data_IF_918386792672
#
_entry.id   IF_918386792672
#
_cell.length_a   1.000
_cell.length_b   1.000
_cell.length_c   1.000
_cell.angle_alpha   90.00
_cell.angle_beta   90.00
_cell.angle_gamma   90.00
#
_symmetry.space_group_name_H-M   'P 1'
#
loop_
_entity.id
_entity.type
_entity.pdbx_description
1 polymer ?
#
# COMPACT_ATOMS: atom_id res chain seq x y z
N UNK A 1 -21.36 26.30 69.17
CA UNK A 1 -22.28 26.35 67.52
C UNK A 1 -23.41 26.62 67.51
N UNK A 2 -24.54 25.68 68.21
CA UNK A 2 -26.09 25.63 68.02
C UNK A 2 -26.69 27.32 68.52
N UNK A 3 -25.52 28.45 69.26
CA UNK A 3 -25.94 29.92 69.75
C UNK A 3 -26.17 30.63 68.55
N UNK A 4 -25.28 30.35 67.05
CA UNK A 4 -25.01 31.43 65.74
C UNK A 4 -26.19 31.50 64.92
N UNK A 5 -27.05 31.53 65.19
CA UNK A 5 -28.41 31.62 63.90
C UNK A 5 -27.61 32.07 63.04
N UNK A 6 -27.03 32.79 62.99
CA UNK A 6 -26.30 33.37 61.24
C UNK A 6 -25.42 32.66 60.24
N UNK A 7 -24.69 31.41 61.42
CA UNK A 7 -24.00 29.68 60.80
C UNK A 7 -25.09 29.12 60.23
N UNK A 8 -26.19 29.06 61.54
CA UNK A 8 -27.05 27.72 60.85
C UNK A 8 -27.62 28.04 59.71
N UNK A 9 -28.04 29.11 59.33
CA UNK A 9 -29.03 29.68 58.13
C UNK A 9 -27.75 30.12 56.90
N UNK A 10 -26.31 29.81 56.82
CA UNK A 10 -25.56 30.11 56.12
C UNK A 10 -25.12 28.86 55.79
N UNK A 11 -25.34 27.32 56.41
CA UNK A 11 -25.07 26.17 56.47
C UNK A 11 -26.29 25.31 55.51
N UNK A 12 -27.56 25.93 55.94
CA UNK A 12 -28.94 25.27 55.67
C UNK A 12 -28.91 25.80 54.33
N UNK A 13 -28.37 27.19 53.97
CA UNK A 13 -28.30 27.74 52.41
C UNK A 13 -27.10 27.22 51.35
N UNK A 14 -26.17 26.58 52.13
CA UNK A 14 -25.02 25.86 51.37
C UNK A 14 -25.65 24.62 51.05
N UNK A 15 -26.39 23.57 51.55
CA UNK A 15 -26.61 22.43 51.78
C UNK A 15 -28.09 22.44 50.66
N UNK A 16 -29.05 23.29 51.14
CA UNK A 16 -30.09 23.65 49.82
C UNK A 16 -29.50 24.04 48.66
N UNK A 17 -28.80 24.75 48.06
CA UNK A 17 -27.72 24.90 47.28
C UNK A 17 -27.02 23.95 46.59
N UNK A 18 -26.26 23.19 47.53
CA UNK A 18 -26.15 21.98 47.04
C UNK A 18 -27.08 20.76 46.37
N UNK A 19 -28.34 20.50 46.67
CA UNK A 19 -29.20 19.66 46.92
C UNK A 19 -29.52 20.06 45.26
N UNK A 20 -29.94 21.61 45.28
CA UNK A 20 -30.82 21.74 43.56
C UNK A 20 -29.41 21.40 42.75
N UNK A 21 -28.16 22.06 43.07
CA UNK A 21 -26.77 21.24 41.97
C UNK A 21 -27.24 20.00 41.78
N UNK A 22 -27.28 19.28 42.89
CA UNK A 22 -27.61 17.90 42.29
C UNK A 22 -28.38 17.22 41.70
N UNK A 23 -29.79 17.99 41.82
CA UNK A 23 -31.16 17.91 40.99
C UNK A 23 -30.93 18.14 39.60
N UNK A 24 -30.77 19.36 39.54
CA UNK A 24 -30.27 20.01 38.22
C UNK A 24 -29.03 18.88 37.25
N UNK A 25 -28.13 18.79 37.94
CA UNK A 25 -26.99 17.34 37.19
C UNK A 25 -28.48 16.07 37.15
N UNK A 26 -28.74 15.67 37.92
CA UNK A 26 -29.29 14.54 38.04
C UNK A 26 -30.71 14.69 36.83
N UNK A 27 -31.31 15.32 36.42
CA UNK A 27 -32.62 16.06 35.51
C UNK A 27 -31.40 16.70 34.16
N UNK A 28 -30.90 16.62 34.07
CA UNK A 28 -29.56 16.86 32.77
C UNK A 28 -29.10 15.76 32.21
N UNK A 29 -28.47 15.08 33.31
CA UNK A 29 -28.05 13.63 33.05
C UNK A 29 -29.29 12.36 32.28
N UNK A 30 -30.30 12.96 33.62
CA UNK A 30 -32.14 11.64 33.00
C UNK A 30 -32.19 12.49 31.06
N UNK A 31 -32.22 13.72 31.09
CA UNK A 31 -32.51 14.56 29.87
C UNK A 31 -31.56 13.78 28.71
N UNK A 32 -30.26 14.20 28.88
CA UNK A 32 -29.26 14.09 27.84
C UNK A 32 -29.54 12.07 27.53
N UNK A 33 -30.00 11.42 28.46
CA UNK A 33 -29.68 9.76 28.11
C UNK A 33 -31.87 9.20 27.16
N UNK A 34 -31.94 10.12 27.13
CA UNK A 34 -33.66 10.13 26.09
C UNK A 34 -32.91 9.31 24.75
N UNK A 35 -34.24 8.11 24.77
CA UNK A 35 -33.74 8.11 23.34
C UNK A 35 -34.24 9.15 22.02
N UNK A 36 -34.31 10.07 22.03
CA UNK A 36 -34.46 11.10 21.02
C UNK A 36 -33.15 11.62 20.55
N UNK A 37 -32.43 11.16 21.45
CA UNK A 37 -30.72 11.74 21.32
C UNK A 37 -30.10 10.39 20.48
N UNK A 38 -30.73 9.14 20.48
CA UNK A 38 -29.93 8.26 19.34
C UNK A 38 -29.85 8.37 18.27
N UNK A 39 -28.71 8.13 17.81
CA UNK A 39 -28.05 8.50 16.48
C UNK A 39 -28.76 7.89 15.78
N UNK A 40 -29.11 8.74 14.27
CA UNK A 40 -29.94 8.75 13.87
C UNK A 40 -29.45 8.11 12.28
N UNK A 41 -28.20 9.09 12.35
CA UNK A 41 -27.55 9.05 10.61
C UNK A 41 -26.40 9.15 10.44
N UNK A 42 -25.29 8.05 9.94
CA UNK A 42 -23.99 9.02 10.03
C UNK A 42 -24.19 9.14 8.22
N UNK A 43 -23.49 10.42 8.20
CA UNK A 43 -22.77 10.91 6.51
C UNK A 43 -21.42 10.00 6.69
N UNK A 44 -21.39 9.87 5.48
CA UNK A 44 -19.95 9.30 4.63
C UNK A 44 -19.79 9.86 3.53
N UNK A 45 -18.70 10.94 3.77
CA UNK A 45 -17.50 11.91 2.66
C UNK A 45 -16.46 11.52 2.54
N UNK A 46 -15.98 11.09 1.26
CA UNK A 46 -14.83 10.85 1.04
C UNK A 46 -14.79 10.21 -0.48
N UNK A 47 -13.43 10.35 -1.22
CA UNK A 47 -13.20 9.29 -2.12
C UNK A 47 -12.84 8.17 -1.74
N UNK A 48 -13.73 6.66 -2.07
CA UNK A 48 -14.17 5.94 -1.55
C UNK A 48 -14.01 4.88 -3.09
N UNK A 49 -13.33 4.26 -3.34
CA UNK A 49 -12.80 3.55 -4.59
C UNK A 49 -13.04 1.90 -4.06
N UNK A 50 -12.56 1.57 -3.32
CA UNK A 50 -12.03 0.23 -3.20
C UNK A 50 -13.56 0.04 -1.60
N UNK A 51 -14.12 0.70 -0.81
CA UNK A 51 -14.53 0.95 0.43
C UNK A 51 -16.07 0.99 -0.21
N UNK A 52 -16.75 -0.18 -0.25
CA UNK A 52 -18.53 -0.13 -0.07
C UNK A 52 -19.00 0.26 0.87
N UNK A 53 -19.27 1.14 0.90
CA UNK A 53 -19.89 2.14 2.15
C UNK A 53 -21.37 1.39 3.52
N UNK A 54 -21.89 0.53 2.87
CA UNK A 54 -22.86 -0.84 3.42
C UNK A 54 -21.73 -1.51 4.14
N UNK A 55 -20.40 -1.90 3.42
CA UNK A 55 -19.59 -2.97 4.14
C UNK A 55 -19.04 -2.19 5.17
N UNK A 56 -18.55 -1.12 5.39
CA UNK A 56 -18.25 0.31 6.13
C UNK A 56 -18.94 0.04 7.10
N UNK A 57 -20.20 0.51 7.25
CA UNK A 57 -21.36 0.65 8.00
C UNK A 57 -22.10 -0.18 8.47
N UNK A 58 -21.45 -1.45 8.43
CA UNK A 58 -21.47 -2.65 9.33
C UNK A 58 -20.91 -3.07 9.70
N UNK A 59 -19.73 -2.65 9.57
CA UNK A 59 -18.05 -3.22 10.26
C UNK A 59 -18.41 -2.14 11.26
N UNK A 60 -18.41 -1.00 10.93
CA UNK A 60 -18.01 0.05 12.31
C UNK A 60 -19.12 0.43 13.17
N UNK A 61 -19.91 0.37 12.74
CA UNK A 61 -21.56 1.08 13.30
C UNK A 61 -22.26 0.03 14.41
N UNK A 62 -21.46 -1.30 14.18
CA UNK A 62 -21.85 -2.19 15.23
C UNK A 62 -20.78 -1.86 16.63
N UNK A 63 -19.90 -1.57 15.88
CA UNK A 63 -19.15 -1.47 17.63
C UNK A 63 -18.94 0.43 17.96
N UNK A 64 -19.98 0.97 17.80
CA UNK A 64 -20.57 2.46 18.04
C UNK A 64 -21.30 2.36 19.60
N UNK A 65 -21.02 3.01 20.52
CA UNK A 65 -21.80 2.81 22.18
C UNK A 65 -22.53 4.11 22.50
N UNK A 66 -23.55 4.31 22.86
CA UNK A 66 -23.66 5.78 23.28
C UNK A 66 -24.81 6.38 22.53
N UNK A 67 -25.23 7.90 22.85
CA UNK A 67 -26.01 8.83 21.87
C UNK A 67 -25.67 9.80 21.15
N UNK A 68 -25.70 10.94 20.95
CA UNK A 68 -25.41 12.12 20.00
C UNK A 68 -24.25 12.63 21.17
N UNK A 69 -24.33 12.93 22.28
CA UNK A 69 -23.89 13.75 23.20
C UNK A 69 -22.78 12.57 24.23
N UNK A 70 -23.17 11.55 24.25
CA UNK A 70 -22.34 10.19 25.28
C UNK A 70 -21.59 9.55 24.27
N UNK A 71 -21.59 9.86 22.89
CA UNK A 71 -20.28 8.66 22.14
C UNK A 71 -18.94 8.78 22.44
N UNK A 72 -18.28 8.31 22.47
CA UNK A 72 -16.64 8.18 22.35
C UNK A 72 -16.63 8.93 20.50
N UNK A 73 -16.04 9.88 20.29
CA UNK A 73 -15.55 10.08 18.80
C UNK A 73 -13.99 9.17 19.03
N UNK A 74 -12.73 9.29 19.96
CA UNK A 74 -12.23 9.05 19.51
C UNK A 74 -11.95 7.19 18.81
N UNK A 75 -13.09 6.71 19.83
CA UNK A 75 -13.16 5.61 19.75
C UNK A 75 -13.95 5.34 18.59
N UNK A 76 -14.75 6.29 17.96
CA UNK A 76 -15.74 5.61 17.01
C UNK A 76 -14.59 6.17 15.60
N UNK A 77 -13.27 7.29 15.71
CA UNK A 77 -12.47 7.27 14.50
C UNK A 77 -11.69 5.85 14.52
N UNK A 78 -11.32 5.28 15.53
CA UNK A 78 -10.47 4.25 15.86
C UNK A 78 -11.19 2.73 15.21
N UNK A 79 -12.35 3.13 15.52
CA UNK A 79 -13.34 1.96 14.96
C UNK A 79 -13.48 1.92 13.14
N UNK A 80 -13.40 2.97 12.69
CA UNK A 80 -13.54 3.42 10.93
C UNK A 80 -12.02 3.00 10.44
N UNK A 81 -10.77 3.43 11.23
CA UNK A 81 -9.71 3.20 10.62
C UNK A 81 -9.22 1.89 11.15
N UNK A 82 -9.71 1.22 11.82
CA UNK A 82 -9.14 -0.35 11.70
C UNK A 82 -10.56 -1.21 10.45
N UNK A 83 -10.64 -0.73 9.50
CA UNK A 83 -11.61 -1.58 8.38
C UNK A 83 -10.42 -1.43 6.86
N UNK A 84 -9.71 -1.91 6.37
CA UNK A 84 -8.87 -2.34 5.64
C UNK A 84 -9.49 -1.33 4.55
N UNK A 85 -8.11 -0.65 4.07
CA UNK A 85 -8.01 0.51 3.01
C UNK A 85 -8.46 2.00 3.77
N UNK A 86 -8.75 1.89 5.07
CA UNK A 86 -8.75 3.06 5.65
C UNK A 86 -7.87 3.65 6.26
N UNK A 87 -7.04 4.87 5.49
CA UNK A 87 -5.89 5.40 6.35
C UNK A 87 -6.33 6.31 7.25
N UNK A 88 -7.36 7.31 7.33
CA UNK A 88 -7.75 8.38 8.12
C UNK A 88 -9.15 8.03 8.19
N UNK A 89 -9.63 8.48 9.36
CA UNK A 89 -11.10 8.75 9.48
C UNK A 89 -11.44 10.11 10.53
N UNK A 90 -11.89 11.38 9.93
CA UNK A 90 -12.29 12.11 10.79
C UNK A 90 -13.59 11.90 10.92
N UNK A 91 -14.38 12.33 12.60
CA UNK A 91 -15.63 12.06 13.24
C UNK A 91 -16.11 13.26 13.95
N UNK A 92 -16.89 13.83 13.36
CA UNK A 92 -17.03 15.40 13.90
C UNK A 92 -19.09 14.91 13.93
N UNK A 93 -20.09 15.37 15.12
CA UNK A 93 -21.53 15.71 15.54
C UNK A 93 -21.62 16.25 14.98
N UNK A 94 -22.50 16.39 13.84
CA UNK A 94 -23.41 17.12 13.32
C UNK A 94 -24.88 16.87 13.76
N UNK A 95 -25.40 18.21 14.26
CA UNK A 95 -26.56 18.60 15.28
C UNK A 95 -27.45 18.85 13.91
N UNK A 96 -29.17 18.43 13.71
CA UNK A 96 -29.08 16.82 15.02
C UNK A 96 -29.01 15.13 14.82
N UNK A 97 -28.51 15.09 16.20
CA UNK A 97 -28.55 13.62 16.07
C UNK A 97 -27.98 12.55 14.82
N UNK A 98 -27.10 13.44 14.30
CA UNK A 98 -25.77 12.95 13.22
C UNK A 98 -24.52 12.75 13.76
N UNK A 99 -23.50 11.88 12.97
CA UNK A 99 -22.37 11.82 12.62
C UNK A 99 -22.30 11.66 11.28
N UNK A 100 -21.23 13.17 11.01
CA UNK A 100 -20.22 13.01 9.81
C UNK A 100 -18.86 12.13 10.04
N UNK A 101 -18.69 11.87 9.14
CA UNK A 101 -17.56 10.85 9.24
C UNK A 101 -16.88 10.91 7.54
N UNK A 102 -15.63 11.43 7.63
CA UNK A 102 -14.47 11.98 6.44
C UNK A 102 -13.62 10.75 6.58
N UNK A 103 -13.74 10.13 5.11
CA UNK A 103 -12.59 8.90 5.41
C UNK A 103 -11.64 9.81 4.16
N UNK A 104 -10.50 9.05 4.77
CA UNK A 104 -9.04 9.09 3.74
C UNK A 104 -8.50 7.52 3.30
N UNK A 105 -8.65 7.34 2.02
CA UNK A 105 -8.27 5.66 1.65
C UNK A 105 -6.81 5.57 1.29
N UNK A 106 -6.28 4.30 1.31
CA UNK A 106 -4.91 4.42 1.30
C UNK A 106 -4.71 3.81 -0.22
N UNK A 107 -4.10 4.47 -1.15
CA UNK A 107 -3.59 4.17 -2.23
C UNK A 107 -2.47 3.31 -2.48
N UNK A 108 -2.75 1.81 -2.91
CA UNK A 108 -2.06 0.92 -3.32
C UNK A 108 -0.72 1.42 -4.08
N UNK A 109 0.58 1.18 -4.30
CA UNK A 109 1.51 1.16 -4.60
C UNK A 109 2.23 0.33 -4.95
N UNK A 110 2.51 -0.58 -3.36
CA UNK A 110 3.38 -2.20 -3.91
C UNK A 110 2.61 -2.98 -3.15
N UNK A 111 3.01 -4.11 -3.29
CA UNK A 111 3.59 -4.79 -1.75
C UNK A 111 4.38 -5.15 -1.28
N UNK A 112 4.45 -5.35 0.25
CA UNK A 112 5.72 -5.71 0.72
C UNK A 112 5.76 -7.35 1.28
N UNK A 113 6.91 -7.32 1.56
CA UNK A 113 7.60 -9.04 2.03
C UNK A 113 6.90 -9.63 2.38
N UNK A 114 6.09 -9.15 3.36
CA UNK A 114 5.45 -10.07 4.22
C UNK A 114 3.85 -10.21 4.64
N UNK A 115 3.64 -9.29 2.95
CA UNK A 115 2.35 -9.96 2.61
C UNK A 115 0.92 -8.49 2.74
N UNK A 116 1.66 -7.87 3.39
CA UNK A 116 1.21 -6.21 3.58
C UNK A 116 1.40 -5.20 2.19
N UNK A 117 0.48 -4.29 1.82
CA UNK A 117 0.48 -3.43 0.70
C UNK A 117 1.45 -2.04 1.33
N UNK A 118 1.88 -1.61 0.85
CA UNK A 118 2.46 -0.06 0.87
C UNK A 118 1.88 1.00 -0.10
N UNK A 119 1.65 2.00 0.55
CA UNK A 119 1.00 2.99 0.34
C UNK A 119 1.57 4.15 -0.65
N UNK A 120 1.42 4.57 -0.91
CA UNK A 120 2.20 5.92 -2.14
C UNK A 120 2.88 6.71 -1.47
N UNK A 121 2.31 6.74 0.03
CA UNK A 121 2.88 7.61 1.11
C UNK A 121 4.18 6.89 2.00
N UNK A 122 4.39 5.45 1.80
CA UNK A 122 5.53 4.46 2.31
C UNK A 122 4.89 4.13 3.46
N UNK A 123 3.45 3.88 3.81
CA UNK A 123 2.91 3.45 5.03
C UNK A 123 2.58 1.87 4.63
N UNK A 124 2.24 1.10 5.46
CA UNK A 124 1.99 -0.30 5.61
C UNK A 124 0.62 -0.11 6.20
N UNK A 125 -0.39 -0.87 5.22
CA UNK A 125 -1.68 -1.37 5.66
C UNK A 125 -2.06 -3.19 4.77
N UNK A 126 -3.17 -3.51 5.41
CA UNK A 126 -3.72 -5.02 5.19
C UNK A 126 -4.91 -5.00 4.63
N UNK A 127 -4.95 -5.11 3.29
CA UNK A 127 -5.82 -5.74 2.35
C UNK A 127 -5.95 -6.73 1.63
N UNK A 128 -7.05 -6.90 0.72
CA UNK A 128 -7.20 -7.63 -0.13
C UNK A 128 -6.17 -7.44 -1.35
N UNK A 129 -5.09 -8.02 -1.60
CA UNK A 129 -4.43 -8.40 -2.61
C UNK A 129 -4.90 -8.39 -4.07
N UNK A 130 -6.58 -9.34 -4.25
CA UNK A 130 -6.54 -9.20 -5.30
C UNK A 130 -7.52 -7.85 -5.32
N UNK A 131 -8.08 -7.47 -4.57
CA UNK A 131 -8.89 -6.09 -5.14
C UNK A 131 -7.52 -4.96 -5.03
N UNK A 132 -6.49 -5.25 -4.75
CA UNK A 132 -4.83 -4.36 -5.02
C UNK A 132 -4.56 -4.34 -6.43
N UNK A 133 -4.76 -5.68 -6.95
CA UNK A 133 -4.42 -5.84 -8.45
C UNK A 133 -5.21 -5.53 -9.40
N UNK A 134 -6.53 -4.91 -9.39
CA UNK A 134 -7.17 -5.04 -10.47
C UNK A 134 -6.92 -3.84 -11.26
N UNK A 135 -6.67 -3.12 -11.19
CA UNK A 135 -5.74 -1.85 -11.90
C UNK A 135 -4.54 -2.44 -12.90
N UNK A 136 -3.60 -3.52 -11.68
CA UNK A 136 -2.80 -4.53 -12.52
C UNK A 136 -1.61 -5.06 -11.53
N UNK A 137 -0.69 -5.69 -12.10
CA UNK A 137 0.19 -5.75 -10.61
C UNK A 137 1.06 -5.28 -10.80
N UNK A 138 0.98 -5.03 -8.58
CA UNK A 138 1.91 -4.13 -8.35
C UNK A 138 3.23 -4.78 -7.93
N UNK A 139 4.57 -3.83 -8.17
CA UNK A 139 5.67 -4.49 -7.57
C UNK A 139 5.69 -4.63 -6.56
N UNK A 140 7.23 -5.16 -6.23
CA UNK A 140 7.55 -6.34 -5.16
C UNK A 140 8.32 -5.42 -4.39
N UNK A 141 8.05 -4.62 -2.75
CA UNK A 141 8.73 -3.91 -2.02
C UNK A 141 9.30 -5.15 -1.40
N UNK A 142 11.07 -4.70 -0.52
CA UNK A 142 11.32 -5.25 0.73
C UNK A 142 12.33 -4.91 1.46
N UNK A 143 12.61 -4.90 2.68
CA UNK A 143 13.15 -3.89 3.48
C UNK A 143 13.07 -3.95 5.13
N UNK A 144 14.33 -4.33 5.90
CA UNK A 144 14.12 -4.09 6.83
C UNK A 144 13.21 -3.15 7.73
N UNK A 145 12.32 -3.61 9.42
CA UNK A 145 11.78 -3.35 9.38
C UNK A 145 11.83 -1.25 9.82
N UNK A 146 11.11 -0.76 9.47
CA UNK A 146 10.92 0.67 9.63
C UNK A 146 11.67 1.10 7.99
N UNK A 147 11.91 0.83 7.26
CA UNK A 147 12.71 1.41 5.95
C UNK A 147 11.45 1.52 5.11
N UNK A 148 10.27 1.18 4.92
CA UNK A 148 9.27 1.13 4.18
C UNK A 148 9.07 2.58 3.27
N UNK A 149 9.28 3.75 4.14
CA UNK A 149 9.11 5.09 3.17
C UNK A 149 10.42 5.03 2.91
N UNK A 150 11.56 4.74 3.17
CA UNK A 150 13.09 5.11 2.22
C UNK A 150 13.07 4.18 1.11
N UNK A 151 12.23 2.63 1.00
CA UNK A 151 12.44 2.23 -0.20
C UNK A 151 10.91 3.00 -1.25
N UNK A 152 9.95 3.05 -0.73
CA UNK A 152 8.91 3.83 -1.59
C UNK A 152 9.89 5.15 -1.92
N UNK A 153 10.25 5.90 -1.23
CA UNK A 153 11.23 7.19 -1.97
C UNK A 153 12.18 6.59 -3.33
N UNK A 154 13.20 5.50 -2.84
CA UNK A 154 13.93 4.83 -3.78
C UNK A 154 13.29 4.24 -4.87
N UNK A 155 11.75 3.90 -5.09
CA UNK A 155 11.14 3.62 -5.90
C UNK A 155 11.03 4.53 -7.05
N UNK A 156 10.45 5.77 -6.66
CA UNK A 156 10.44 6.45 -7.66
C UNK A 156 12.04 7.18 -7.99
N UNK A 157 12.56 7.11 -7.44
CA UNK A 157 14.13 7.75 -7.77
C UNK A 157 14.70 6.74 -9.45
N UNK A 158 14.57 5.23 -8.70
CA UNK A 158 14.32 4.23 -9.90
C UNK A 158 13.16 4.29 -11.22
N UNK A 159 12.42 4.61 -10.94
CA UNK A 159 11.71 5.07 -12.31
C UNK A 159 11.86 6.01 -13.29
N UNK A 160 12.85 7.05 -12.43
CA UNK A 160 13.13 8.14 -13.08
C UNK A 160 14.23 8.08 -13.71
N UNK A 161 15.12 7.02 -12.70
CA UNK A 161 16.40 6.52 -13.77
C UNK A 161 16.37 6.29 -14.84
N UNK A 162 15.30 5.10 -14.68
CA UNK A 162 15.56 3.52 -15.78
C UNK A 162 14.43 4.50 -16.78
N UNK A 163 13.35 5.12 -16.81
CA UNK A 163 12.45 5.60 -17.75
C UNK A 163 13.16 5.67 -18.94
N UNK A 164 14.67 5.88 -19.39
CA UNK A 164 14.82 5.64 -20.93
C UNK A 164 15.17 4.88 -21.63
N UNK A 165 15.15 3.49 -20.33
CA UNK A 165 14.91 2.04 -20.91
C UNK A 165 13.87 1.83 -21.30
N UNK A 166 12.79 2.07 -20.99
CA UNK A 166 11.11 2.18 -21.07
C UNK A 166 10.80 0.70 -19.87
N UNK A 167 12.04 0.13 -18.99
CA UNK A 167 12.15 -0.57 -18.06
C UNK A 167 10.95 0.03 -16.49
N UNK A 168 10.16 -0.53 -16.17
CA UNK A 168 10.00 -0.06 -14.80
C UNK A 168 10.38 -1.12 -13.72
N UNK A 169 10.58 -0.81 -13.02
CA UNK A 169 10.93 -1.35 -11.27
C UNK A 169 9.73 -2.48 -10.90
N UNK A 170 10.30 -3.57 -11.08
CA UNK A 170 8.98 -4.45 -11.18
C UNK A 170 9.26 -4.85 -9.35
N UNK A 171 10.50 -4.85 -8.85
CA UNK A 171 10.91 -4.89 -7.28
C UNK A 171 11.65 -4.06 -6.90
N UNK A 172 12.27 -3.78 -5.55
CA UNK A 172 12.95 -3.12 -4.90
C UNK A 172 13.06 -3.64 -3.93
N UNK A 173 14.21 -4.48 -3.64
CA UNK A 173 15.14 -4.82 -2.06
C UNK A 173 16.01 -4.19 -1.66
N UNK A 174 15.81 -3.33 -0.39
CA UNK A 174 16.58 -2.55 0.81
C UNK A 174 16.85 -3.84 1.89
N UNK A 175 18.45 -4.89 1.33
CA UNK A 175 18.79 -5.82 2.15
C UNK A 175 18.66 -5.04 3.59
N UNK A 176 19.28 -6.20 4.78
CA UNK A 176 19.66 -6.04 6.49
C UNK A 176 20.99 -5.38 6.37
N UNK A 177 21.87 -5.80 5.40
CA UNK A 177 23.10 -5.12 4.78
C UNK A 177 22.91 -3.48 4.02
N UNK A 178 21.97 -2.86 4.43
CA UNK A 178 21.41 -1.47 3.00
C UNK A 178 22.00 -1.45 2.10
N UNK A 179 21.95 -2.49 1.43
CA UNK A 179 22.27 -2.59 0.04
C UNK A 179 21.37 -2.65 -0.51
N UNK A 180 21.09 -2.43 -1.82
CA UNK A 180 19.79 -1.98 -3.03
C UNK A 180 19.73 -3.07 -4.13
N UNK A 181 19.32 -3.84 -4.66
CA UNK A 181 18.92 -3.92 -5.79
C UNK A 181 17.22 -3.79 -6.45
N UNK A 182 17.44 -4.06 -7.53
CA UNK A 182 16.37 -3.76 -8.14
C UNK A 182 15.87 -4.95 -9.44
N UNK A 183 14.63 -4.94 -9.60
CA UNK A 183 14.20 -6.44 -11.22
C UNK A 183 13.51 -5.18 -11.39
N UNK A 184 13.64 -5.37 -13.00
CA UNK A 184 13.40 -4.30 -13.99
C UNK A 184 12.40 -5.12 -14.70
N UNK A 185 11.07 -4.70 -15.31
CA UNK A 185 10.54 -5.31 -16.10
C UNK A 185 11.55 -6.11 -17.50
N UNK A 186 10.61 -6.69 -18.37
CA UNK A 186 11.40 -8.11 -18.75
C UNK A 186 12.84 -9.12 -18.25
N UNK A 187 12.79 -8.89 -16.36
CA UNK A 187 13.33 -9.89 -15.69
C UNK A 187 14.51 -9.53 -15.25
N UNK A 188 15.08 -8.23 -15.64
CA UNK A 188 16.75 -8.03 -15.50
C UNK A 188 16.90 -7.50 -13.91
N UNK A 189 17.75 -8.32 -13.13
CA UNK A 189 18.13 -8.12 -11.97
C UNK A 189 19.62 -7.74 -11.94
N UNK A 190 19.22 -6.11 -10.84
CA UNK A 190 20.12 -5.21 -10.72
C UNK A 190 20.86 -5.42 -9.51
N UNK A 191 22.18 -5.57 -9.17
CA UNK A 191 22.41 -5.12 -7.77
C UNK A 191 23.21 -3.80 -7.90
N UNK A 192 22.75 -3.01 -7.05
CA UNK A 192 22.72 -1.45 -6.97
C UNK A 192 24.24 -1.52 -5.93
N UNK A 193 24.07 -1.94 -4.49
CA UNK A 193 25.14 -2.25 -3.67
C UNK A 193 24.38 -1.28 -2.46
N UNK A 194 25.55 -0.87 -1.84
CA UNK A 194 25.07 0.46 -0.67
C UNK A 194 25.00 1.82 -1.12
N UNK A 195 24.27 2.89 -0.62
CA UNK A 195 24.43 3.45 -0.91
C UNK A 195 25.69 4.32 0.11
N UNK A 196 26.82 4.98 -0.67
CA UNK A 196 27.87 5.74 0.08
C UNK A 196 27.79 7.20 0.47
N UNK A 197 27.22 7.68 -0.58
CA UNK A 197 26.37 9.01 -0.85
C UNK A 197 25.33 9.31 -1.57
N UNK A 198 24.56 10.31 -1.78
CA UNK A 198 23.23 10.67 -2.31
C UNK A 198 22.87 10.34 -3.66
N UNK A 199 24.16 10.51 -4.49
CA UNK A 199 24.48 10.04 -5.78
C UNK A 199 25.02 8.84 -6.03
N UNK A 200 25.57 7.99 -5.16
CA UNK A 200 25.94 6.68 -5.52
C UNK A 200 24.83 5.99 -6.69
N UNK A 201 23.73 5.55 -6.32
CA UNK A 201 22.63 4.62 -6.70
C UNK A 201 22.74 5.44 -8.06
N UNK A 202 22.22 7.01 -8.21
CA UNK A 202 21.86 7.57 -9.26
C UNK A 202 22.98 7.31 -10.45
N UNK A 203 24.53 7.54 -10.11
CA UNK A 203 25.60 7.23 -10.81
C UNK A 203 25.61 5.70 -11.31
N UNK A 204 25.13 5.19 -10.46
CA UNK A 204 24.76 3.43 -11.27
C UNK A 204 24.50 3.74 -12.13
N UNK A 205 23.04 3.51 -11.74
CA UNK A 205 21.73 3.81 -12.86
C UNK A 205 22.32 4.19 -14.30
N UNK A 206 22.62 5.39 -14.04
CA UNK A 206 22.29 6.29 -14.90
C UNK A 206 23.64 5.73 -15.96
N UNK A 207 24.98 5.32 -15.53
CA UNK A 207 26.00 4.32 -16.24
C UNK A 207 25.06 3.10 -16.86
N UNK A 208 25.02 2.54 -16.37
CA UNK A 208 24.03 0.96 -16.73
C UNK A 208 22.93 1.69 -17.96
N UNK A 209 22.51 2.52 -17.75
CA UNK A 209 21.23 3.25 -19.14
C UNK A 209 21.55 3.54 -20.29
N UNK A 210 23.47 4.67 -19.92
CA UNK A 210 24.09 4.85 -21.07
C UNK A 210 24.64 3.45 -21.84
N UNK A 211 24.82 2.41 -20.71
CA UNK A 211 25.65 1.56 -21.42
C UNK A 211 24.22 0.52 -21.92
N UNK A 212 23.47 0.27 -21.80
CA UNK A 212 22.54 -0.43 -21.77
C UNK A 212 22.04 -0.98 -23.29
N UNK A 213 21.64 0.09 -24.06
CA UNK A 213 21.57 -0.34 -26.09
C UNK A 213 22.73 -1.00 -26.81
N UNK A 214 23.88 -0.50 -26.37
CA UNK A 214 25.33 -0.91 -26.46
C UNK A 214 25.34 -2.32 -26.18
N UNK A 215 25.27 -2.08 -24.93
CA UNK A 215 25.11 -4.17 -24.60
C UNK A 215 24.34 -5.01 -25.06
N UNK A 216 22.99 -4.22 -25.29
CA UNK A 216 21.91 -5.38 -25.90
C UNK A 216 22.05 -5.64 -27.43
N UNK A 217 22.46 -4.47 -28.29
CA UNK A 217 22.86 -4.80 -29.16
C UNK A 217 24.03 -5.89 -30.14
N UNK A 218 24.81 -5.92 -28.77
CA UNK A 218 25.94 -6.88 -28.64
C UNK A 218 25.36 -8.16 -28.36
N UNK A 219 25.02 -8.42 -27.35
CA UNK A 219 24.59 -9.66 -26.82
C UNK A 219 23.46 -10.35 -26.57
N UNK A 220 22.34 -9.53 -27.08
CA UNK A 220 20.96 -9.20 -27.64
C UNK A 220 20.05 -8.96 -25.64
N UNK A 221 18.70 -9.40 -25.77
CA UNK A 221 18.10 -8.53 -24.20
C UNK A 221 17.70 -9.62 -23.33
N UNK A 222 19.12 -10.64 -23.16
CA UNK A 222 19.18 -11.66 -22.51
C UNK A 222 19.78 -11.44 -21.46
N UNK A 223 19.55 -10.40 -20.66
CA UNK A 223 20.62 -9.91 -19.80
C UNK A 223 19.70 -10.13 -18.57
N UNK A 224 20.10 -11.36 -18.03
CA UNK A 224 19.38 -11.44 -16.50
C UNK A 224 19.96 -10.97 -15.31
N UNK A 225 20.61 -10.51 -15.43
CA UNK A 225 21.43 -9.85 -13.92
C UNK A 225 22.62 -9.07 -14.07
N UNK A 226 22.37 -8.19 -13.40
CA UNK A 226 24.18 -6.84 -13.71
C UNK A 226 24.75 -6.65 -12.12
N UNK A 227 25.65 -6.51 -12.20
CA UNK A 227 26.56 -5.73 -10.67
C UNK A 227 26.92 -4.45 -11.07
N UNK A 228 26.24 -3.79 -10.58
CA UNK A 228 26.66 -2.38 -10.97
C UNK A 228 27.62 -1.62 -9.70
N UNK A 229 28.07 -2.86 -8.81
CA UNK A 229 28.65 -1.89 -7.48
C UNK A 229 30.41 -1.83 -7.94
N UNK A 230 30.48 -2.18 -9.06
CA UNK A 230 31.82 -1.89 -9.40
C UNK A 230 32.23 -0.32 -9.94
N UNK A 231 33.34 0.63 -9.49
CA UNK A 231 33.54 1.81 -9.53
C UNK A 231 33.62 2.60 -11.28
N UNK A 232 34.62 1.83 -11.80
CA UNK A 232 34.06 2.03 -13.56
C UNK A 232 33.39 1.07 -14.30
N UNK A 233 32.39 0.48 -13.92
CA UNK A 233 31.90 -0.34 -14.55
C UNK A 233 30.41 -1.23 -14.36
N UNK A 234 30.15 -2.44 -14.83
CA UNK A 234 29.17 -3.31 -14.51
C UNK A 234 29.65 -4.72 -14.91
N UNK A 235 29.14 -5.76 -14.10
CA UNK A 235 29.29 -6.77 -15.05
C UNK A 235 27.85 -7.50 -14.91
N UNK A 236 27.79 -8.03 -16.27
CA UNK A 236 27.02 -8.70 -16.70
C UNK A 236 26.31 -10.14 -16.41
N UNK A 237 25.49 -10.71 -16.53
CA UNK A 237 25.16 -12.36 -16.68
C UNK A 237 24.02 -12.14 -17.85
N UNK A 238 24.32 -12.95 -18.59
CA UNK A 238 23.42 -13.17 -19.72
C UNK A 238 22.91 -14.50 -20.05
N UNK A 239 21.28 -15.28 -20.56
CA UNK A 239 21.19 -16.66 -20.53
C UNK A 239 21.64 -16.65 -21.96
N UNK A 240 22.95 -18.40 -21.35
CA UNK A 240 23.85 -18.57 -22.86
C UNK A 240 23.89 -17.73 -23.37
N UNK A 241 24.93 -16.74 -22.62
CA UNK A 241 26.73 -16.30 -23.25
C UNK A 241 27.14 -17.22 -24.11
N UNK A 242 26.97 -17.64 -24.99
CA UNK A 242 27.97 -17.74 -26.09
C UNK A 242 28.74 -16.19 -26.87
N UNK A 243 29.72 -16.23 -26.62
CA UNK A 243 30.44 -15.13 -27.04
C UNK A 243 30.33 -15.03 -28.77
N UNK A 244 28.76 -13.94 -28.72
CA UNK A 244 28.87 -13.69 -30.07
C UNK A 244 29.78 -12.82 -30.72
N UNK A 245 30.72 -13.57 -32.21
CA UNK A 245 31.46 -12.69 -32.49
C UNK A 245 30.65 -11.38 -33.30
N UNK A 246 31.84 -10.50 -33.92
CA UNK A 246 30.82 -9.37 -34.53
C UNK A 246 30.34 -9.89 -35.86
N UNK A 247 30.90 -10.82 -36.29
CA UNK A 247 29.55 -11.48 -37.83
C UNK A 247 28.40 -11.82 -36.83
N UNK A 248 28.51 -12.85 -36.19
CA UNK A 248 27.40 -13.39 -35.61
C UNK A 248 26.17 -12.41 -34.65
N UNK A 249 26.53 -10.96 -34.06
CA UNK A 249 25.82 -10.16 -33.65
C UNK A 249 25.21 -9.45 -34.64
N UNK A 250 26.07 -9.27 -36.01
CA UNK A 250 25.44 -8.72 -37.22
C UNK A 250 24.22 -9.27 -38.27
N UNK A 251 23.98 -10.76 -37.94
CA UNK A 251 24.20 -11.48 -38.54
C UNK A 251 22.26 -12.12 -37.80
N UNK A 252 22.41 -11.58 -36.52
CA UNK A 252 20.78 -11.98 -35.77
C UNK A 252 20.45 -10.20 -35.72
N UNK A 253 21.17 -9.05 -35.75
CA UNK A 253 20.33 -7.83 -36.08
C UNK A 253 19.43 -7.52 -37.40
N UNK A 254 19.87 -8.41 -38.39
CA UNK A 254 19.30 -8.40 -39.77
C UNK A 254 18.61 -9.36 -39.99
N UNK A 255 18.35 -10.46 -39.23
CA UNK A 255 17.31 -11.22 -38.86
C UNK A 255 15.84 -11.02 -39.13
N UNK A 256 15.30 -11.16 -39.76
CA UNK A 256 13.48 -10.53 -40.08
C UNK A 256 12.72 -11.79 -39.18
N UNK A 257 12.11 -10.78 -38.00
CA UNK A 257 11.35 -11.82 -37.22
C UNK A 257 10.09 -12.84 -38.11
N UNK A 258 10.43 -14.15 -37.87
CA UNK A 258 9.50 -14.70 -38.94
C UNK A 258 8.80 -14.66 -37.71
N UNK A 259 7.34 -14.74 -38.00
CA UNK A 259 6.09 -15.24 -37.57
C UNK A 259 6.32 -16.62 -37.16
N UNK A 260 6.06 -17.34 -35.57
CA UNK A 260 5.63 -18.21 -35.71
C UNK A 260 4.45 -18.57 -35.98
N UNK A 261 4.43 -19.39 -36.90
CA UNK A 261 3.22 -20.33 -37.39
C UNK A 261 2.18 -20.88 -36.30
N UNK A 262 1.53 -21.09 -36.20
CA UNK A 262 0.43 -22.01 -35.12
C UNK A 262 0.31 -23.17 -36.46
N UNK A 263 1.13 -24.24 -35.50
CA UNK A 263 1.04 -25.98 -35.87
C UNK A 263 -0.18 -26.25 -35.68
N UNK A 264 -1.61 -26.51 -36.07
CA UNK A 264 -2.40 -27.24 -36.02
C UNK A 264 -2.43 -28.67 -36.70
N UNK A 265 -3.70 -29.35 -35.78
CA UNK A 265 -2.80 -30.98 -34.59
C UNK A 265 -2.36 -31.84 -35.73
N UNK A 266 -1.92 -32.68 -34.82
CA UNK A 266 -1.47 -34.14 -35.35
C UNK A 266 -2.53 -34.79 -35.56
N UNK A 267 -2.49 -35.74 -37.14
CA UNK A 267 -3.47 -36.64 -37.47
C UNK A 267 -3.58 -38.00 -36.83
N UNK A 268 -4.54 -38.75 -36.37
CA UNK A 268 -4.74 -39.99 -35.62
C UNK A 268 -4.27 -41.03 -36.69
N UNK A 269 -3.54 -42.33 -35.86
CA UNK A 269 -3.40 -43.32 -36.75
C UNK A 269 -4.74 -44.65 -36.77
N UNK A 270 -5.07 -45.09 -37.34
CA UNK A 270 -5.67 -46.45 -37.76
C UNK A 270 -5.09 -47.40 -37.93
N UNK A 271 -5.52 -48.57 -37.73
CA UNK A 271 -5.62 -49.98 -38.21
C UNK A 271 -4.51 -50.56 -36.76
N UNK A 272 -4.68 -52.19 -37.02
CA UNK A 272 -5.63 -52.95 -38.07
C UNK A 272 -6.51 -54.25 -36.84
N UNK A 273 -7.15 -54.96 -37.71
CA UNK A 273 -8.61 -55.96 -37.50
C UNK A 273 -7.77 -57.08 -36.08
N UNK A 274 -8.33 -57.42 -35.91
CA UNK A 274 -8.82 -59.00 -35.04
C UNK A 274 -9.53 -59.73 -35.57
N UNK A 275 -9.37 -60.95 -35.89
CA UNK A 275 -10.34 -61.63 -36.87
C UNK A 275 -10.25 -62.90 -35.46
N UNK A 276 -11.54 -63.29 -35.31
CA UNK A 276 -12.24 -64.37 -34.65
C UNK A 276 -11.55 -65.33 -33.95
N UNK A 277 -11.46 -65.55 -32.31
CA UNK A 277 -12.43 -67.12 -31.51
C UNK A 277 -13.26 -66.30 -30.55
#
# INVERSE_FOLDING_TARGET
MWHNVRLLNAIASALVALVVLAALAAGGHWLIQRPVFTLKAIQIDGDVSHINGPTLRANAVSRLKGNFFTIDLDATRAAFEAVPWVRHASVRRVWPNQLAVTIEEYKPLATWNDGRLVSVDGELFAANLAEAEDEGKLPEFAGPPGSEKDVTARYYDFVKWFAPLNMKPEAVTLSNRYAWSVRLAGGVQLALGRERTPETLATRSRRFVQAYPQVAARWGNQIEYADLRYPNGFAVRAAGMRFLSEEQAKKLATAPVQKRDSQKPAAKPAAPAKRSQ
#
